data_IF_991592233859
#
_entry.id   IF_991592233859
#
_cell.length_a   1.000
_cell.length_b   1.000
_cell.length_c   1.000
_cell.angle_alpha   90.00
_cell.angle_beta   90.00
_cell.angle_gamma   90.00
#
_symmetry.space_group_name_H-M   'P 1'
#
loop_
_entity.id
_entity.type
_entity.pdbx_description
1 polymer ?
#
# COMPACT_ATOMS: atom_id res chain seq x y z
N UNK A 1 -17.18 20.93 -17.07
CA UNK A 1 -16.30 20.12 -18.08
C UNK A 1 -16.36 18.74 -17.10
N UNK A 2 -16.42 17.74 -17.75
CA UNK A 2 -16.87 16.44 -17.34
C UNK A 2 -14.94 15.48 -16.93
N UNK A 3 -13.85 16.63 -17.93
CA UNK A 3 -12.58 15.91 -17.44
C UNK A 3 -11.68 17.14 -16.37
N UNK A 4 -10.93 16.29 -15.52
CA UNK A 4 -10.66 17.31 -13.96
C UNK A 4 -9.29 17.70 -14.10
N UNK A 5 -8.89 17.58 -16.04
CA UNK A 5 -7.44 18.53 -16.56
C UNK A 5 -7.40 18.50 -18.05
N UNK A 6 -6.65 19.35 -18.33
CA UNK A 6 -6.12 18.84 -19.47
C UNK A 6 -4.86 17.90 -19.82
N UNK A 7 -4.81 17.54 -20.69
CA UNK A 7 -4.10 16.45 -21.02
C UNK A 7 -3.77 16.27 -22.18
N UNK A 8 -2.18 16.06 -23.01
CA UNK A 8 -1.54 16.03 -24.11
C UNK A 8 -2.06 15.07 -25.46
N UNK A 9 -2.64 16.34 -26.69
CA UNK A 9 -3.04 15.99 -27.64
C UNK A 9 -2.56 14.36 -28.19
N UNK A 10 -2.00 13.81 -27.83
CA UNK A 10 -1.38 12.28 -27.69
C UNK A 10 -2.39 11.16 -26.66
N UNK A 11 -2.79 11.78 -25.72
CA UNK A 11 -3.87 11.04 -24.99
C UNK A 11 -5.17 11.01 -24.99
N UNK A 12 -5.87 10.23 -24.51
CA UNK A 12 -7.21 9.89 -24.25
C UNK A 12 -7.48 10.01 -22.80
N UNK A 13 -8.69 10.06 -22.33
CA UNK A 13 -9.75 9.97 -21.53
C UNK A 13 -10.44 8.61 -21.31
N UNK A 14 -10.45 7.87 -20.89
CA UNK A 14 -11.37 6.59 -20.59
C UNK A 14 -11.76 6.55 -19.27
N UNK A 15 -13.21 5.41 -19.45
CA UNK A 15 -13.74 5.53 -18.17
C UNK A 15 -12.65 3.91 -17.69
N UNK A 16 -12.55 3.98 -16.48
CA UNK A 16 -11.91 3.09 -15.67
C UNK A 16 -12.37 1.68 -16.03
N UNK A 17 -13.72 1.96 -16.20
CA UNK A 17 -14.47 0.00 -16.15
C UNK A 17 -14.27 0.09 -17.65
N UNK A 18 -13.83 0.47 -18.85
CA UNK A 18 -13.82 0.15 -20.38
C UNK A 18 -12.32 -0.47 -20.17
N UNK A 19 -11.22 0.39 -19.52
CA UNK A 19 -9.57 -0.27 -19.86
C UNK A 19 -9.25 -1.20 -18.59
N UNK A 20 -10.39 -1.55 -17.85
CA UNK A 20 -10.17 -3.00 -16.79
C UNK A 20 -11.29 -3.49 -16.90
N UNK A 21 -10.77 -4.84 -16.29
CA UNK A 21 -12.05 -5.91 -15.92
C UNK A 21 -11.72 -6.66 -14.54
N UNK A 22 -12.96 -7.39 -14.06
CA UNK A 22 -13.10 -7.80 -12.49
C UNK A 22 -13.13 -9.42 -12.80
N UNK A 23 -12.46 -10.22 -12.31
CA UNK A 23 -12.35 -11.39 -12.74
C UNK A 23 -13.55 -12.47 -12.32
N UNK A 24 -14.18 -11.88 -11.37
CA UNK A 24 -15.54 -12.30 -10.74
C UNK A 24 -15.62 -12.55 -9.13
N UNK A 25 -16.28 -13.45 -8.81
CA UNK A 25 -16.29 -13.77 -7.40
C UNK A 25 -16.28 -15.41 -7.09
N UNK A 26 -15.95 -16.06 -5.97
CA UNK A 26 -16.12 -17.86 -6.08
C UNK A 26 -16.38 -18.06 -4.38
N UNK A 27 -16.88 -18.69 -4.49
CA UNK A 27 -16.42 -19.50 -2.70
C UNK A 27 -15.70 -20.54 -2.69
N UNK A 28 -14.83 -20.04 -1.63
CA UNK A 28 -13.44 -21.21 -1.88
C UNK A 28 -14.36 -22.60 -1.09
N UNK A 29 -13.41 -23.65 -2.28
CA UNK A 29 -13.99 -25.15 -1.54
C UNK A 29 -12.68 -26.04 -1.23
N UNK A 30 -11.44 -25.19 -1.29
CA UNK A 30 -10.13 -25.83 -0.91
C UNK A 30 -9.52 -24.28 -0.08
N UNK A 31 -8.36 -25.06 0.70
CA UNK A 31 -7.09 -24.16 1.28
C UNK A 31 -6.81 -22.83 0.01
N UNK A 32 -6.96 -21.71 1.08
CA UNK A 32 -7.05 -20.63 0.20
C UNK A 32 -5.99 -19.52 0.47
N UNK A 33 -5.46 -18.50 0.10
CA UNK A 33 -4.42 -17.37 0.80
C UNK A 33 -5.73 -16.11 0.77
N UNK A 34 -5.89 -15.71 1.83
CA UNK A 34 -6.59 -14.81 1.90
C UNK A 34 -6.50 -13.43 2.36
N UNK A 35 -6.83 -12.50 1.26
CA UNK A 35 -5.64 -11.32 1.38
C UNK A 35 -6.86 -10.53 2.04
N UNK A 36 -6.46 -9.86 2.57
CA UNK A 36 -7.66 -8.60 3.55
C UNK A 36 -7.34 -7.16 3.60
N UNK A 37 -7.76 -6.12 4.18
CA UNK A 37 -7.12 -5.07 3.93
C UNK A 37 -5.80 -5.13 5.06
N UNK A 38 -5.64 -5.64 6.09
CA UNK A 38 -4.79 -6.06 6.87
C UNK A 38 -3.23 -6.78 6.43
N UNK A 39 -3.54 -6.93 5.04
CA UNK A 39 -2.62 -7.87 4.79
C UNK A 39 -1.73 -6.97 3.55
N UNK A 40 -2.08 -5.42 4.08
CA UNK A 40 -1.56 -4.51 2.52
C UNK A 40 -0.84 -3.78 3.66
N UNK A 41 0.81 -3.43 3.43
CA UNK A 41 1.26 -2.46 3.72
C UNK A 41 1.24 -1.54 3.21
N UNK A 42 0.24 -0.34 3.64
CA UNK A 42 -0.38 0.88 3.03
C UNK A 42 0.71 1.71 3.31
N UNK A 43 1.74 1.67 3.77
CA UNK A 43 3.14 3.47 3.83
C UNK A 43 4.08 2.55 2.39
N UNK A 44 4.16 1.09 1.88
CA UNK A 44 5.25 0.90 1.17
C UNK A 44 4.17 0.28 -0.23
N UNK A 45 2.60 0.54 -0.52
CA UNK A 45 1.84 -0.27 -1.06
C UNK A 45 2.07 -1.69 -1.76
N UNK A 46 2.55 -2.46 -0.68
CA UNK A 46 2.62 -3.77 -0.88
C UNK A 46 2.10 -5.00 -0.02
N UNK A 47 1.94 -5.97 -0.57
CA UNK A 47 1.09 -7.27 0.52
C UNK A 47 2.59 -7.52 1.43
N UNK A 48 2.07 -7.76 2.56
CA UNK A 48 2.67 -8.52 3.49
C UNK A 48 3.41 -9.42 3.12
N UNK A 49 4.68 -9.79 3.77
CA UNK A 49 5.14 -11.08 3.38
C UNK A 49 5.08 -12.50 3.68
N UNK A 50 3.89 -12.34 4.51
CA UNK A 50 3.14 -13.33 5.29
C UNK A 50 1.89 -13.37 5.08
N UNK A 51 1.73 -15.26 3.90
CA UNK A 51 0.41 -15.06 3.68
C UNK A 51 -0.59 -15.86 4.68
N UNK A 52 -1.99 -15.43 4.31
CA UNK A 52 -2.77 -16.27 5.76
C UNK A 52 -3.44 -17.38 5.38
N UNK A 53 -3.01 -18.58 4.95
CA UNK A 53 -3.83 -19.67 4.50
C UNK A 53 -5.21 -19.91 5.71
N UNK A 54 -6.25 -20.43 4.40
CA UNK A 54 -6.87 -20.71 5.61
C UNK A 54 -8.08 -21.70 5.02
N UNK A 55 -8.59 -22.77 5.73
CA UNK A 55 -9.12 -23.99 4.97
C UNK A 55 -10.87 -23.31 5.06
N UNK A 56 -11.70 -23.98 3.78
CA UNK A 56 -12.97 -23.29 3.38
C UNK A 56 -14.15 -23.30 4.37
N UNK A 57 -14.24 -24.02 5.15
CA UNK A 57 -14.86 -24.22 6.29
C UNK A 57 -14.93 -22.82 7.13
N UNK A 58 -13.66 -22.24 7.37
CA UNK A 58 -13.55 -21.16 8.41
C UNK A 58 -13.40 -20.03 7.35
N UNK A 59 -13.42 -19.61 6.11
CA UNK A 59 -13.37 -18.83 5.28
C UNK A 59 -14.80 -17.40 5.43
N UNK A 60 -13.99 -16.45 5.74
CA UNK A 60 -14.96 -15.23 5.93
C UNK A 60 -15.87 -14.83 5.18
N UNK A 61 -16.99 -14.13 5.10
CA UNK A 61 -18.20 -14.09 4.37
C UNK A 61 -17.59 -13.28 2.91
N UNK A 62 -16.41 -12.60 3.76
CA UNK A 62 -15.98 -11.37 2.63
C UNK A 62 -14.55 -12.39 1.27
N UNK A 63 -14.40 -13.07 1.92
CA UNK A 63 -13.47 -14.11 1.21
C UNK A 63 -13.75 -14.52 -0.21
N UNK A 64 -14.23 -13.32 -1.39
CA UNK A 64 -14.70 -13.62 -2.75
C UNK A 64 -14.22 -13.01 -3.76
N UNK A 65 -13.36 -12.33 -3.54
CA UNK A 65 -12.72 -11.88 -5.02
C UNK A 65 -11.33 -12.71 -5.34
N UNK A 66 -11.50 -13.06 -6.66
CA UNK A 66 -10.70 -14.00 -7.48
C UNK A 66 -9.42 -12.77 -8.13
N UNK A 67 -8.46 -13.57 -7.54
CA UNK A 67 -7.41 -12.61 -7.73
C UNK A 67 -6.49 -13.01 -8.47
N UNK A 68 -5.07 -12.49 -8.89
CA UNK A 68 -3.77 -13.06 -9.95
C UNK A 68 -2.90 -12.24 -9.97
N UNK A 69 -1.85 -12.78 -10.54
CA UNK A 69 -0.47 -12.01 -10.69
C UNK A 69 -0.80 -10.84 -11.83
N UNK A 70 -0.01 -9.71 -11.51
CA UNK A 70 -0.36 -8.22 -12.16
C UNK A 70 -1.79 -8.07 -11.78
N UNK A 71 -2.82 -8.29 -11.29
CA UNK A 71 -4.01 -7.36 -10.40
C UNK A 71 -3.46 -6.30 -9.51
N UNK A 72 -4.29 -5.47 -9.97
CA UNK A 72 -4.23 -4.40 -8.50
C UNK A 72 -5.68 -4.61 -7.59
N UNK A 73 -5.14 -4.75 -6.36
CA UNK A 73 -6.10 -4.80 -5.35
C UNK A 73 -6.03 -2.70 -4.84
N UNK A 74 -7.53 -2.37 -4.91
CA UNK A 74 -7.93 -1.05 -4.27
C UNK A 74 -9.06 -1.23 -3.66
N UNK A 75 -8.52 -0.64 -1.98
CA UNK A 75 -9.49 -0.42 -1.38
C UNK A 75 -10.43 0.33 -1.40
N UNK A 76 -11.83 -0.11 -1.67
CA UNK A 76 -12.74 0.62 -2.00
C UNK A 76 -13.66 0.97 -0.24
N UNK A 77 -12.78 0.64 0.85
CA UNK A 77 -13.02 1.87 1.99
C UNK A 77 -12.19 2.87 2.15
N UNK A 78 -12.67 3.79 3.33
CA UNK A 78 -11.24 4.94 3.13
C UNK A 78 -10.31 4.94 2.01
N UNK A 79 -10.55 5.40 0.65
CA UNK A 79 -9.75 4.98 -0.20
C UNK A 79 -8.29 5.67 -0.16
N UNK A 80 -8.38 7.05 1.33
CA UNK A 80 -7.22 8.27 1.14
C UNK A 80 -6.23 7.67 2.04
N UNK A 81 -6.46 6.12 2.51
CA UNK A 81 -5.74 5.25 3.22
C UNK A 81 -4.39 4.47 2.32
N UNK A 82 -5.15 4.55 1.08
CA UNK A 82 -4.29 3.85 0.11
C UNK A 82 -3.50 2.90 0.45
N UNK A 83 -4.82 1.65 0.90
CA UNK A 83 -4.55 0.32 1.25
C UNK A 83 -4.75 -0.66 -0.14
N UNK A 84 -3.75 -0.64 -1.18
CA UNK A 84 -3.96 -0.82 -2.58
C UNK A 84 -2.30 -1.19 -2.70
N UNK A 85 -2.01 -2.56 -3.67
CA UNK A 85 -0.85 -3.15 -4.17
C UNK A 85 -1.35 -3.57 -5.57
N UNK A 86 0.04 -4.00 -5.95
CA UNK A 86 -0.20 -4.69 -7.04
C UNK A 86 0.47 -6.27 -6.68
N UNK A 87 -0.35 -7.39 -7.34
CA UNK A 87 0.09 -8.63 -7.13
C UNK A 87 0.99 -8.61 -7.65
N UNK A 88 2.57 -9.22 -7.33
CA UNK A 88 3.66 -8.88 -7.40
C UNK A 88 4.38 -10.50 -7.09
N UNK A 89 3.56 -11.59 -6.71
CA UNK A 89 3.99 -12.92 -5.71
C UNK A 89 3.34 -13.62 -6.70
N UNK A 90 3.66 -14.80 -6.51
CA UNK A 90 3.27 -16.34 -6.38
C UNK A 90 1.96 -16.58 -4.73
N UNK A 91 1.27 -17.54 -4.81
CA UNK A 91 0.93 -17.81 -3.68
C UNK A 91 1.05 -19.19 -3.65
N UNK A 92 0.95 -19.93 -2.24
CA UNK A 92 1.04 -21.75 -2.19
C UNK A 92 -0.11 -21.85 -2.48
N UNK A 93 -1.52 -21.46 -2.19
CA UNK A 93 -2.65 -21.42 -2.63
C UNK A 93 -3.45 -20.69 -3.16
N UNK A 94 -4.38 -20.57 -4.15
CA UNK A 94 -5.18 -20.05 -4.96
C UNK A 94 -5.77 -18.64 -4.19
N UNK A 95 -5.53 -17.77 -4.50
CA UNK A 95 -5.49 -16.10 -3.98
C UNK A 95 -6.59 -16.12 -4.01
N UNK A 96 -7.58 -15.18 -2.65
CA UNK A 96 -8.86 -15.12 -2.66
C UNK A 96 -9.14 -13.37 -1.78
N UNK A 97 -9.19 -12.67 -2.37
CA UNK A 97 -9.08 -11.12 -1.53
C UNK A 97 -10.74 -10.81 -1.34
N UNK A 98 -10.32 -9.99 0.32
CA UNK A 98 -12.13 -9.43 0.43
C UNK A 98 -12.89 -8.88 -0.33
N UNK A 99 -14.12 -8.91 -0.10
CA UNK A 99 -14.94 -7.76 -1.03
C UNK A 99 -15.31 -6.37 -0.53
N UNK A 100 -14.21 -6.19 0.17
CA UNK A 100 -13.36 -4.83 0.56
C UNK A 100 -12.40 -3.59 -0.94
N UNK A 101 -11.75 -4.85 -1.71
CA UNK A 101 -11.48 -4.57 -2.65
C UNK A 101 -12.01 -4.61 -3.73
N UNK A 102 -11.90 -3.57 -4.74
CA UNK A 102 -11.64 -3.68 -6.01
C UNK A 102 -10.81 -4.42 -6.61
N UNK A 103 -10.73 -5.61 -7.41
CA UNK A 103 -9.76 -6.42 -8.34
C UNK A 103 -9.68 -5.47 -9.45
N UNK A 104 -8.73 -4.67 -9.60
CA UNK A 104 -8.29 -4.25 -11.26
C UNK A 104 -7.38 -5.05 -12.00
N UNK A 105 -8.06 -6.04 -13.29
CA UNK A 105 -7.14 -6.56 -14.11
C UNK A 105 -7.21 -5.73 -14.85
N UNK A 106 -6.30 -4.88 -15.77
CA UNK A 106 -5.88 -4.26 -16.96
C UNK A 106 -5.90 -4.88 -18.11
N UNK A 107 -6.60 -4.51 -19.12
CA UNK A 107 -6.41 -4.64 -20.77
C UNK A 107 -4.81 -4.63 -21.16
N UNK A 108 -4.91 -5.38 -22.28
CA UNK A 108 -3.45 -5.46 -22.71
C UNK A 108 -2.81 -4.35 -23.33
N UNK A 109 -3.35 -3.31 -23.46
CA UNK A 109 -3.00 -1.56 -23.76
C UNK A 109 -2.52 -0.74 -22.58
N UNK A 110 -2.95 -1.07 -21.44
CA UNK A 110 -2.82 -0.42 -20.35
C UNK A 110 -1.89 -1.12 -19.44
N UNK A 111 -0.75 -0.60 -18.71
CA UNK A 111 0.08 -0.68 -17.97
C UNK A 111 -0.45 -0.99 -16.76
N UNK A 112 -0.50 -2.09 -15.75
CA UNK A 112 -0.86 -2.27 -14.35
C UNK A 112 -0.20 -1.18 -13.56
N UNK A 113 1.15 -0.77 -13.83
CA UNK A 113 1.61 -0.31 -12.82
C UNK A 113 1.84 1.85 -13.02
N UNK A 114 1.50 1.83 -14.29
CA UNK A 114 1.02 2.79 -14.66
C UNK A 114 -0.35 3.24 -14.09
N UNK A 115 -1.89 2.79 -14.43
CA UNK A 115 -2.97 2.62 -14.02
C UNK A 115 -2.41 3.40 -12.00
N UNK A 116 -1.69 2.36 -11.32
CA UNK A 116 -1.56 2.12 -9.84
C UNK A 116 -1.00 3.33 -9.85
N UNK A 117 -0.21 3.76 -10.28
CA UNK A 117 0.13 5.45 -10.09
C UNK A 117 -0.70 6.41 -9.71
N UNK A 118 -1.46 6.30 -10.99
CA UNK A 118 -2.39 7.22 -11.08
C UNK A 118 -4.19 7.33 -10.10
N UNK A 119 -3.74 6.38 -9.62
CA UNK A 119 -4.76 5.74 -8.49
C UNK A 119 -4.51 6.34 -7.11
N UNK A 120 -3.25 6.55 -6.98
CA UNK A 120 -2.46 7.20 -5.93
C UNK A 120 -2.43 8.81 -5.99
N UNK A 121 -2.90 9.44 -7.08
CA UNK A 121 -2.60 10.75 -7.72
C UNK A 121 -3.63 11.60 -6.17
N UNK A 122 -3.06 12.93 -6.55
CA UNK A 122 -4.08 13.47 -6.00
C UNK A 122 -5.67 14.05 -6.83
N UNK A 123 -5.99 14.21 -7.42
CA UNK A 123 -6.58 14.09 -8.53
C UNK A 123 -7.75 12.95 -8.30
N UNK A 124 -6.67 11.70 -8.41
CA UNK A 124 -8.16 10.72 -8.26
C UNK A 124 -8.16 10.47 -6.51
N UNK A 125 -7.76 11.17 -5.71
CA UNK A 125 -7.80 11.04 -4.38
C UNK A 125 -9.10 11.92 -4.11
N UNK A 126 -9.13 13.21 -4.85
CA UNK A 126 -10.16 14.06 -5.23
C UNK A 126 -11.27 13.36 -5.00
N UNK A 127 -11.17 12.23 -6.21
CA UNK A 127 -12.53 12.12 -6.76
C UNK A 127 -12.97 10.88 -6.07
N UNK A 128 -11.85 9.81 -5.62
CA UNK A 128 -12.40 9.16 -4.55
C UNK A 128 -12.73 9.27 -3.35
N UNK A 129 -12.71 9.90 -2.74
CA UNK A 129 -12.87 10.46 -1.29
C UNK A 129 -14.30 11.74 -1.10
N UNK A 130 -14.27 12.26 -2.45
CA UNK A 130 -15.27 13.25 -2.18
C UNK A 130 -16.98 12.64 -2.46
N UNK A 131 -17.19 13.40 -1.04
CA UNK A 131 -18.48 12.56 -0.46
C UNK A 131 -19.75 12.99 -0.45
N UNK A 132 -20.10 14.08 -1.40
CA UNK A 132 -20.79 15.42 -1.71
C UNK A 132 -22.26 15.13 -1.58
N UNK A 133 -22.23 12.98 -1.73
CA UNK A 133 -23.73 12.78 -1.23
C UNK A 133 -24.06 11.98 -0.28
N UNK A 134 -22.92 12.12 1.14
CA UNK A 134 -22.83 10.91 2.13
C UNK A 134 -22.75 11.96 3.04
N UNK A 135 -23.96 12.53 3.24
CA UNK A 135 -23.92 13.55 4.61
C UNK A 135 -24.35 12.24 5.52
N UNK A 136 -23.60 12.48 6.72
CA UNK A 136 -23.59 11.40 7.86
C UNK A 136 -22.80 10.08 7.83
N UNK A 137 -22.00 9.96 6.66
CA UNK A 137 -21.64 8.72 7.05
C UNK A 137 -20.03 8.60 7.65
N UNK A 138 -20.33 7.87 8.85
CA UNK A 138 -18.43 7.78 9.64
C UNK A 138 -17.40 7.41 8.84
N UNK A 139 -17.42 6.95 7.61
CA UNK A 139 -16.67 6.23 7.16
C UNK A 139 -16.67 6.47 5.63
N UNK A 140 -16.01 7.05 4.68
CA UNK A 140 -15.91 6.97 3.35
C UNK A 140 -15.53 6.10 2.78
N UNK A 141 -16.85 5.58 1.24
CA UNK A 141 -15.88 4.68 0.89
C UNK A 141 -16.35 4.87 -0.71
N UNK A 142 -15.92 4.56 -1.52
CA UNK A 142 -16.41 4.91 -3.13
C UNK A 142 -16.68 3.43 -3.40
N UNK A 143 -18.01 3.34 -4.08
CA UNK A 143 -18.99 2.13 -4.36
C UNK A 143 -18.11 1.62 -5.89
N UNK A 144 -18.49 0.11 -6.43
CA UNK A 144 -17.97 -0.18 -7.56
C UNK A 144 -18.37 1.02 -9.24
N UNK A 145 -19.57 0.76 -8.92
CA UNK A 145 -20.53 1.73 -10.30
C UNK A 145 -19.76 3.43 -9.89
N UNK A 146 -19.30 4.11 -9.19
CA UNK A 146 -18.71 5.09 -9.34
C UNK A 146 -16.62 5.38 -9.45
N UNK A 147 -16.50 4.24 -8.89
CA UNK A 147 -14.88 3.47 -9.46
C UNK A 147 -14.97 3.36 -10.86
N UNK A 148 -15.65 2.61 -11.38
CA UNK A 148 -15.57 2.24 -12.66
C UNK A 148 -15.84 3.57 -13.33
N UNK A 149 -16.64 4.58 -13.21
CA UNK A 149 -17.08 5.51 -13.99
C UNK A 149 -16.04 6.30 -13.95
N UNK A 150 -14.98 6.07 -13.24
CA UNK A 150 -13.44 7.43 -13.15
C UNK A 150 -13.07 7.69 -14.17
N UNK A 151 -12.78 9.15 -14.83
CA UNK A 151 -11.96 8.88 -15.91
C UNK A 151 -10.60 8.69 -15.80
N UNK A 152 -9.40 8.10 -16.20
CA UNK A 152 -8.31 7.74 -16.20
C UNK A 152 -7.57 8.13 -17.55
N UNK A 153 -6.63 9.37 -17.38
CA UNK A 153 -5.61 9.51 -18.70
C UNK A 153 -5.40 8.01 -19.31
N UNK A 154 -5.34 8.09 -20.52
CA UNK A 154 -4.13 7.25 -21.33
C UNK A 154 -3.29 7.20 -22.12
N UNK A 155 -2.04 7.40 -21.86
CA UNK A 155 -0.94 7.84 -22.47
C UNK A 155 -0.86 6.60 -23.84
N UNK A 156 -0.30 7.28 -24.79
CA UNK A 156 0.82 5.63 -25.99
C UNK A 156 1.61 4.95 -24.90
N UNK A 157 1.39 3.25 -25.23
CA UNK A 157 1.88 2.46 -24.58
C UNK A 157 3.47 2.63 -24.07
N UNK A 158 4.26 3.60 -25.28
CA UNK A 158 5.60 3.34 -25.01
C UNK A 158 5.77 4.85 -24.23
N UNK A 159 4.99 5.61 -23.85
CA UNK A 159 4.81 6.70 -22.75
C UNK A 159 4.38 6.23 -21.61
N UNK A 160 3.60 5.39 -21.39
CA UNK A 160 3.10 4.79 -20.05
C UNK A 160 4.47 4.03 -19.39
N UNK A 161 5.01 3.51 -20.49
CA UNK A 161 6.60 2.44 -19.66
C UNK A 161 7.43 3.72 -19.60
N UNK A 162 7.72 4.82 -20.09
CA UNK A 162 8.78 5.96 -20.03
C UNK A 162 8.37 6.89 -18.53
N UNK A 163 6.56 7.16 -18.16
CA UNK A 163 6.13 8.02 -16.81
C UNK A 163 6.65 6.76 -15.72
N UNK A 164 6.48 5.18 -15.64
CA UNK A 164 7.00 4.28 -14.65
C UNK A 164 8.10 4.25 -14.58
N UNK A 165 9.08 4.32 -15.52
CA UNK A 165 10.63 4.73 -14.91
C UNK A 165 10.89 5.61 -14.17
N UNK A 166 10.54 6.69 -15.08
CA UNK A 166 10.60 7.71 -14.27
C UNK A 166 10.23 8.03 -13.28
N UNK A 167 8.84 7.46 -12.58
CA UNK A 167 8.20 7.36 -11.20
C UNK A 167 9.33 6.42 -10.63
N UNK A 168 9.32 5.44 -10.71
CA UNK A 168 10.17 4.44 -10.25
C UNK A 168 11.61 4.93 -9.54
N UNK A 169 12.53 5.46 -10.59
CA UNK A 169 14.29 5.91 -10.66
C UNK A 169 13.52 7.23 -9.59
N UNK A 170 13.21 7.73 -9.08
CA UNK A 170 12.75 8.67 -8.04
C UNK A 170 11.88 8.21 -6.09
N UNK A 171 11.12 7.05 -6.78
CA UNK A 171 10.68 6.63 -5.22
C UNK A 171 11.90 5.69 -4.92
N UNK A 172 12.52 4.62 -5.90
CA UNK A 172 14.01 4.16 -5.22
C UNK A 172 14.55 4.73 -4.11
N UNK A 173 15.19 6.05 -4.19
CA UNK A 173 16.26 6.66 -3.40
C UNK A 173 15.29 7.31 -2.65
N UNK A 174 14.08 7.66 -2.27
CA UNK A 174 13.17 7.95 -1.71
C UNK A 174 12.73 7.25 -0.15
N UNK A 175 12.62 5.57 -0.79
CA UNK A 175 12.39 5.04 0.54
C UNK A 175 13.42 4.19 0.74
N UNK A 176 15.24 4.29 0.31
CA UNK A 176 16.47 4.07 1.00
C UNK A 176 16.61 5.71 1.84
N UNK A 177 16.00 6.62 1.72
CA UNK A 177 16.19 8.20 2.56
C UNK A 177 14.98 8.04 3.84
N UNK A 178 13.72 7.31 3.10
CA UNK A 178 13.24 7.21 4.58
C UNK A 178 13.25 5.75 5.77
N UNK A 179 14.12 5.16 5.42
CA UNK A 179 14.80 4.03 5.78
C UNK A 179 15.66 4.25 6.69
N UNK A 180 16.70 5.09 6.13
CA UNK A 180 17.70 5.90 7.18
C UNK A 180 17.44 6.90 7.96
N UNK A 181 16.33 7.33 7.69
CA UNK A 181 15.57 8.78 8.57
C UNK A 181 15.42 7.92 9.51
N UNK A 182 14.28 7.05 9.55
CA UNK A 182 14.22 6.68 10.45
C UNK A 182 14.95 5.42 11.29
N UNK A 183 15.58 5.13 10.72
CA UNK A 183 16.81 4.98 11.98
C UNK A 183 17.32 5.57 12.80
N UNK A 184 17.94 7.04 11.81
CA UNK A 184 18.03 8.11 12.62
C UNK A 184 17.32 8.30 13.72
N UNK A 185 16.11 8.76 13.65
CA UNK A 185 15.22 8.81 14.44
C UNK A 185 14.85 7.70 15.97
N UNK A 186 14.99 6.74 15.43
CA UNK A 186 14.67 5.94 16.78
C UNK A 186 16.64 5.51 17.24
N UNK A 187 17.64 5.68 16.57
CA UNK A 187 18.46 6.04 17.44
C UNK A 187 18.53 7.27 17.92
N UNK A 188 18.58 8.38 17.63
CA UNK A 188 18.37 9.53 18.86
C UNK A 188 17.73 10.04 19.51
N UNK A 189 16.47 8.96 19.22
CA UNK A 189 15.42 8.72 20.60
C UNK A 189 15.92 7.96 22.01
N UNK A 190 16.26 6.62 21.44
CA UNK A 190 16.85 5.60 22.34
C UNK A 190 18.74 5.60 22.56
N UNK A 191 19.73 7.03 22.19
CA UNK A 191 20.50 7.44 22.80
C UNK A 191 20.61 7.70 24.00
N UNK A 192 20.11 8.75 24.26
CA UNK A 192 20.07 9.33 25.90
C UNK A 192 20.00 8.27 26.72
N UNK A 193 18.49 7.44 26.70
CA UNK A 193 18.55 6.88 27.55
C UNK A 193 19.50 5.26 27.75
N UNK A 194 20.10 5.01 26.51
CA UNK A 194 21.03 3.92 26.80
C UNK A 194 22.19 4.86 27.40
N UNK A 195 22.82 5.71 27.00
CA UNK A 195 24.11 6.46 27.45
C UNK A 195 23.87 6.73 28.88
N UNK A 196 22.59 6.70 28.93
CA UNK A 196 22.51 6.88 30.98
C UNK A 196 22.33 5.87 31.29
N UNK A 197 22.07 4.57 31.02
CA UNK A 197 22.30 3.07 31.60
C UNK A 197 23.69 2.16 31.51
N UNK A 198 24.42 2.91 30.50
CA UNK A 198 25.49 2.68 30.42
C UNK A 198 26.79 3.45 31.33
N UNK A 199 26.73 5.07 31.81
CA UNK A 199 27.10 5.35 32.36
C UNK A 199 26.77 4.88 34.36
N UNK A 200 25.49 4.31 34.56
CA UNK A 200 25.33 3.95 35.89
C UNK A 200 25.50 3.14 35.91
N UNK A 201 26.20 2.01 34.51
CA UNK A 201 25.84 0.56 34.80
C UNK A 201 27.89 0.16 35.26
N UNK A 202 28.48 1.75 34.63
CA UNK A 202 30.26 1.92 34.94
C UNK A 202 29.92 2.41 36.22
N UNK A 203 29.35 3.11 36.42
CA UNK A 203 29.57 4.02 37.93
C UNK A 203 29.35 2.87 38.84
N UNK A 204 28.41 1.64 39.29
CA UNK A 204 28.38 0.75 40.04
C UNK A 204 29.38 -0.13 40.28
N UNK A 205 29.97 -0.54 38.67
CA UNK A 205 31.24 -1.32 38.62
C UNK A 205 32.49 -0.40 39.06
N UNK A 206 32.29 0.55 39.48
CA UNK A 206 33.47 1.25 40.07
C UNK A 206 34.55 1.42 39.05
N UNK A 207 33.71 1.40 37.46
CA UNK A 207 34.95 1.79 36.59
C UNK A 207 34.89 3.07 35.52
N UNK A 208 33.83 3.95 36.73
CA UNK A 208 33.60 5.42 35.70
C UNK A 208 34.67 6.75 36.06
N UNK A 209 35.14 6.00 38.00
CA UNK A 209 36.10 7.29 37.63
C UNK A 209 37.49 6.70 38.47
N UNK A 210 38.74 6.65 38.53
CA UNK A 210 39.39 5.99 39.02
C UNK A 210 39.60 6.06 40.68
N UNK A 211 40.15 4.41 41.03
CA UNK A 211 40.12 4.39 42.85
C UNK A 211 41.34 5.29 43.05
N UNK A 212 41.36 6.39 44.62
CA UNK A 212 41.66 6.83 45.00
C UNK A 212 42.44 5.75 45.90
N UNK A 213 43.96 5.34 45.98
CA UNK A 213 44.55 5.02 47.00
C UNK A 213 44.63 5.14 48.52
N UNK A 214 44.22 6.25 48.28
CA UNK A 214 44.10 6.91 49.95
C UNK A 214 42.58 6.95 50.39
N UNK A 215 41.69 6.65 49.88
CA UNK A 215 40.65 6.28 50.76
C UNK A 215 40.17 5.52 51.47
N UNK A 216 39.21 5.48 52.30
CA UNK A 216 38.84 4.35 53.54
C UNK A 216 38.13 3.24 53.33
N UNK A 217 38.33 1.82 53.30
CA UNK A 217 38.13 1.06 52.62
C UNK A 217 36.40 0.95 53.39
N UNK A 218 35.71 0.84 52.49
CA UNK A 218 34.55 0.66 53.51
C UNK A 218 34.01 -0.16 54.49
#
# INVERSE_FOLDING_TARGET
>A
GEVPFEIPDSWEWARLGSVVYNRGQTSPSTEFCYIDIGSIDNKNQKLNPTDTTIAPDKAPSRARKLVDMGDILYSTVRPYLHNMCIIDREFPHIPIASTGFAVLTCHANLLNKYLFYYLMSPDFDAYANNTDNAKGVAYPAINDDRLYKALIPIPPVAEQHRIVSAIDSVNMPLCEYGSKEETLRILNTSFPENLKKSILQEAVQGKLVPQDPSDEPA
#
